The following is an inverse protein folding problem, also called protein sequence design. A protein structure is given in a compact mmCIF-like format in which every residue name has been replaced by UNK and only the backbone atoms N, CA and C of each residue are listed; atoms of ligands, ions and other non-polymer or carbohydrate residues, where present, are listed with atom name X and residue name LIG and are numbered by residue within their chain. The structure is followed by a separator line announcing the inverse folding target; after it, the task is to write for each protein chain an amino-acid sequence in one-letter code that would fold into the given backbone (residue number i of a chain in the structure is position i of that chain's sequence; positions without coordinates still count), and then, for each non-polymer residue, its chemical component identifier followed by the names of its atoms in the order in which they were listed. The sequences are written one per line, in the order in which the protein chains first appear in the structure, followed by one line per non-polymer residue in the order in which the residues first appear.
data_IF_666946760525
#
_entry.id   IF_666946760525
#
_cell.length_a   1.000
_cell.length_b   1.000
_cell.length_c   1.000
_cell.angle_alpha   90.00
_cell.angle_beta   90.00
_cell.angle_gamma   90.00
#
_symmetry.space_group_name_H-M   'P 1'
#
loop_
_entity.id
_entity.type
_entity.pdbx_description
1 polymer ?
#
# COMPACT_ATOMS: atom_id res chain seq x y z
N UNK A 1 1.54 13.86 -5.78
CA UNK A 1 1.65 14.75 -5.38
C UNK A 1 2.52 15.23 -5.88
N UNK A 2 2.17 17.22 -6.43
CA UNK A 2 2.93 18.03 -6.96
C UNK A 2 3.59 19.00 -5.69
N UNK A 3 3.19 18.83 -4.95
CA UNK A 3 3.86 19.00 -3.68
C UNK A 3 5.47 19.45 -3.56
N UNK A 4 6.23 18.79 -3.89
CA UNK A 4 7.66 18.63 -3.55
C UNK A 4 7.99 17.61 -2.68
N UNK A 5 7.27 16.76 -1.54
CA UNK A 5 7.41 15.88 -0.84
C UNK A 5 7.02 14.69 -1.38
N UNK A 6 7.81 13.73 -0.63
CA UNK A 6 8.47 12.20 -0.38
C UNK A 6 7.98 11.94 0.36
N UNK A 7 6.48 10.95 0.35
CA UNK A 7 5.63 10.23 1.32
C UNK A 7 6.21 9.08 1.42
N UNK A 8 6.56 8.29 2.69
CA UNK A 8 6.71 7.41 3.68
C UNK A 8 5.96 6.71 4.25
N UNK A 9 5.68 4.85 4.26
CA UNK A 9 5.07 4.78 4.94
C UNK A 9 5.88 4.43 6.18
N UNK A 10 5.13 4.39 7.19
CA UNK A 10 5.55 4.22 8.49
C UNK A 10 6.66 2.33 8.73
N UNK A 11 5.71 1.52 7.93
CA UNK A 11 6.20 0.31 8.80
C UNK A 11 5.63 -0.53 9.78
N UNK A 12 5.15 0.56 10.95
CA UNK A 12 5.21 -0.72 11.94
C UNK A 12 6.24 -0.17 12.92
N UNK A 13 7.22 1.02 12.83
CA UNK A 13 7.97 1.57 13.03
C UNK A 13 7.54 2.80 14.18
N UNK A 14 8.32 3.17 14.92
CA UNK A 14 8.13 3.90 16.53
C UNK A 14 9.47 5.03 16.08
N UNK A 15 9.83 5.81 17.18
CA UNK A 15 10.97 6.48 17.46
C UNK A 15 10.79 7.90 16.70
N UNK A 16 11.97 8.53 16.45
CA UNK A 16 12.27 9.72 15.76
C UNK A 16 13.15 9.67 14.93
N UNK A 17 12.94 10.28 13.40
CA UNK A 17 13.61 10.47 12.24
C UNK A 17 13.82 12.02 12.30
N UNK A 18 15.24 12.03 11.95
CA UNK A 18 16.20 13.02 11.48
C UNK A 18 16.84 12.66 9.85
N UNK A 19 17.15 13.41 9.83
CA UNK A 19 18.37 13.55 8.28
C UNK A 19 19.71 13.33 8.95
N UNK A 20 20.09 12.38 7.95
CA UNK A 20 21.38 11.64 8.56
C UNK A 20 23.06 12.96 8.44
N UNK A 21 23.79 12.94 9.57
CA UNK A 21 24.95 13.68 9.52
C UNK A 21 25.48 14.23 8.52
N UNK A 22 25.96 13.25 7.86
CA UNK A 22 26.13 13.34 6.55
C UNK A 22 25.97 14.23 4.93
N UNK A 23 24.90 14.02 5.40
CA UNK A 23 23.61 15.09 4.64
C UNK A 23 23.24 15.82 4.88
N UNK A 24 23.82 16.41 5.75
CA UNK A 24 23.87 18.23 6.40
C UNK A 24 25.02 18.80 5.99
N UNK A 25 25.22 19.53 5.22
CA UNK A 25 26.75 20.24 4.80
C UNK A 25 26.38 21.41 5.67
N UNK A 26 27.25 21.42 6.05
CA UNK A 26 27.57 22.22 7.62
C UNK A 26 27.54 23.44 6.91
N UNK A 27 27.65 24.20 5.76
CA UNK A 27 27.80 25.59 5.36
C UNK A 27 26.44 25.60 4.51
N UNK A 28 25.50 24.92 4.59
CA UNK A 28 23.82 24.85 3.80
C UNK A 28 23.26 25.69 5.00
N UNK A 29 22.98 26.97 4.63
CA UNK A 29 21.67 27.80 5.38
C UNK A 29 19.97 27.10 5.13
N UNK A 30 20.08 25.90 4.88
CA UNK A 30 18.95 25.49 4.54
C UNK A 30 18.35 25.15 5.83
N UNK A 31 16.98 25.38 5.84
CA UNK A 31 16.26 25.35 7.06
C UNK A 31 15.94 23.75 7.31
N UNK A 32 16.74 22.78 8.15
CA UNK A 32 16.46 21.46 8.40
C UNK A 32 15.59 21.89 9.85
N UNK A 33 15.15 20.37 9.85
CA UNK A 33 14.34 20.79 11.21
C UNK A 33 15.49 20.46 12.40
N UNK A 34 15.00 21.70 13.21
CA UNK A 34 15.91 21.56 14.90
C UNK A 34 16.09 20.08 15.49
N UNK A 35 15.03 19.80 15.66
CA UNK A 35 14.80 18.51 16.41
C UNK A 35 14.12 17.60 15.67
N UNK A 36 14.27 16.02 16.22
CA UNK A 36 13.82 14.93 15.62
C UNK A 36 12.65 14.63 15.53
N UNK A 37 12.03 14.56 14.41
CA UNK A 37 10.26 14.45 13.99
C UNK A 37 9.49 13.00 14.64
N UNK A 38 9.08 12.47 16.12
CA UNK A 38 8.47 11.24 16.05
C UNK A 38 7.52 11.24 15.34
N UNK A 39 7.31 9.48 14.87
CA UNK A 39 6.51 9.32 14.27
C UNK A 39 5.45 8.17 14.58
N UNK A 40 5.79 7.65 15.83
CA UNK A 40 5.05 6.68 16.39
C UNK A 40 3.58 7.25 16.01
N UNK A 41 2.91 6.16 15.36
CA UNK A 41 1.63 5.88 14.75
C UNK A 41 1.00 6.85 13.71
N UNK A 42 1.94 7.20 13.18
CA UNK A 42 2.25 8.39 11.89
C UNK A 42 3.21 7.92 10.75
N UNK A 43 2.44 8.02 9.82
CA UNK A 43 3.35 7.90 8.76
C UNK A 43 4.48 9.40 8.59
N UNK A 44 5.16 9.59 7.88
CA UNK A 44 6.16 10.65 7.44
C UNK A 44 6.43 10.94 5.89
N UNK A 45 6.57 12.09 6.19
CA UNK A 45 6.82 12.85 4.03
C UNK A 45 7.93 13.53 4.75
N UNK A 46 8.92 13.70 3.65
CA UNK A 46 10.18 14.51 3.69
C UNK A 46 10.28 15.45 2.22
N UNK A 47 10.46 16.81 2.10
CA UNK A 47 10.88 17.49 1.28
C UNK A 47 12.79 17.78 1.22
N UNK A 48 13.15 17.05 0.34
CA UNK A 48 14.68 16.41 0.24
C UNK A 48 15.55 17.55 -0.42
N UNK A 49 15.17 19.12 -1.41
CA UNK A 49 15.75 19.93 -0.77
C UNK A 49 15.57 20.74 0.25
N UNK A 50 14.99 21.18 0.62
CA UNK A 50 14.38 22.27 1.59
C UNK A 50 14.98 21.52 3.07
N UNK A 51 14.94 20.02 2.74
CA UNK A 51 15.19 19.23 4.42
C UNK A 51 14.18 19.35 5.55
N UNK A 52 12.91 18.91 5.20
CA UNK A 52 11.78 18.97 6.29
C UNK A 52 11.46 17.79 6.19
N UNK A 53 11.16 17.42 7.98
CA UNK A 53 10.57 16.07 7.72
C UNK A 53 9.32 16.38 9.24
N UNK A 54 8.61 15.93 8.34
CA UNK A 54 7.24 15.81 8.97
C UNK A 54 6.54 14.85 9.65
N UNK A 55 5.86 14.29 10.47
CA UNK A 55 4.81 13.39 10.85
C UNK A 55 3.11 13.80 10.11
N UNK A 56 3.11 12.81 9.16
CA UNK A 56 1.86 12.92 8.27
C UNK A 56 0.58 11.90 9.05
N UNK A 57 -0.29 12.13 8.86
CA UNK A 57 -1.38 10.99 8.69
C UNK A 57 -1.50 9.72 8.42
N UNK A 58 -2.26 8.65 8.80
CA UNK A 58 -1.57 7.36 8.42
C UNK A 58 -1.54 6.15 9.73
N UNK A 59 -1.11 5.20 9.36
CA UNK A 59 -0.18 4.17 9.87
C UNK A 59 -0.20 3.27 9.10
N UNK A 60 0.47 3.43 8.10
CA UNK A 60 1.25 2.51 6.82
C UNK A 60 1.76 1.10 7.11
N UNK A 61 1.52 0.49 6.76
CA UNK A 61 2.47 -0.75 6.36
C UNK A 61 3.56 -0.97 5.13
N UNK A 62 2.62 -0.95 4.37
CA UNK A 62 3.26 -1.00 2.49
C UNK A 62 2.71 -0.17 1.17
N UNK A 63 3.00 0.85 0.74
CA UNK A 63 2.45 1.34 -0.21
C UNK A 63 1.65 2.64 0.49
N UNK A 64 1.29 3.37 -0.89
CA UNK A 64 0.98 4.47 -0.30
C UNK A 64 0.28 5.08 -1.63
N UNK A 65 -1.49 5.76 -2.26
CA UNK A 65 -1.37 6.31 -3.49
C UNK A 65 -2.17 7.76 -2.97
N UNK A 66 -2.08 8.16 -4.09
CA UNK A 66 -2.99 9.67 -4.81
C UNK A 66 -4.50 9.56 -5.56
N UNK A 67 -4.73 10.15 -5.36
CA UNK A 67 -5.92 10.33 -6.64
C UNK A 67 -5.42 11.79 -7.48
N UNK A 68 -6.54 11.84 -8.38
CA UNK A 68 -6.04 13.62 -8.82
C UNK A 68 -5.79 14.42 -7.85
N UNK A 69 -7.09 14.45 -6.88
CA UNK A 69 -6.92 15.44 -6.20
C UNK A 69 -6.63 15.64 -4.58
N UNK A 70 -5.57 14.84 -4.89
CA UNK A 70 -4.79 14.85 -3.68
C UNK A 70 -5.21 13.92 -2.46
N UNK A 71 -6.27 13.45 -2.82
CA UNK A 71 -6.81 12.46 -1.14
C UNK A 71 -5.92 11.04 -1.36
N UNK A 72 -4.95 10.90 -0.05
CA UNK A 72 -4.43 9.90 0.14
C UNK A 72 -5.16 8.81 0.57
N UNK A 73 -4.46 7.88 0.17
CA UNK A 73 -5.15 6.23 0.18
C UNK A 73 -4.08 5.41 1.04
N UNK A 74 -4.37 4.33 1.94
CA UNK A 74 -3.07 3.82 2.18
C UNK A 74 -3.70 2.25 2.65
N UNK A 75 -2.73 1.17 2.34
CA UNK A 75 -3.25 -0.02 3.10
C UNK A 75 -2.64 -0.35 4.39
N UNK A 76 -3.46 -1.55 5.36
CA UNK A 76 -2.86 -2.35 6.60
C UNK A 76 -2.84 -3.69 5.38
N UNK A 77 -2.08 -4.58 6.61
CA UNK A 77 -2.24 -6.28 5.71
C UNK A 77 -3.51 -6.44 6.00
N UNK A 78 -4.48 -6.27 6.60
CA UNK A 78 -5.67 -6.80 6.84
C UNK A 78 -6.80 -5.93 6.51
N UNK A 79 -6.28 -4.64 5.99
CA UNK A 79 -6.98 -4.05 5.37
C UNK A 79 -6.51 -3.03 4.36
N UNK A 80 -7.30 -3.66 2.84
CA UNK A 80 -6.53 -3.23 1.66
C UNK A 80 -6.60 -1.47 1.45
N UNK A 81 -8.04 -0.57 1.58
CA UNK A 81 -7.63 0.69 1.27
C UNK A 81 -7.85 1.20 2.93
N UNK A 82 -7.91 2.12 3.02
CA UNK A 82 -8.37 3.13 4.18
C UNK A 82 -7.72 4.64 3.25
N UNK A 83 -8.55 5.86 4.13
CA UNK A 83 -8.68 7.12 3.33
C UNK A 83 -7.92 7.86 4.38
N UNK A 84 -6.78 8.74 4.26
CA UNK A 84 -6.27 9.58 5.25
C UNK A 84 -7.17 10.94 5.43
N UNK A 85 -8.14 10.85 6.03
CA UNK A 85 -9.11 12.25 6.26
C UNK A 85 -8.74 13.36 6.26
N UNK A 86 -7.59 13.60 7.81
CA UNK A 86 -7.01 14.51 7.98
C UNK A 86 -5.24 14.37 8.34
N UNK A 87 -4.51 15.66 8.04
CA UNK A 87 -3.28 15.17 8.20
C UNK A 87 -2.88 15.52 10.14
N UNK A 88 -2.01 14.87 10.20
CA UNK A 88 -1.29 15.31 11.63
C UNK A 88 -0.75 16.69 12.59
N UNK A 89 -0.51 17.42 11.78
CA UNK A 89 -0.38 18.66 12.08
C UNK A 89 -1.32 19.32 12.46
N UNK A 90 -2.62 18.73 12.29
CA UNK A 90 -3.53 19.52 12.72
C UNK A 90 -4.77 18.85 13.86
N UNK A 91 -4.15 17.55 14.31
CA UNK A 91 -4.10 16.75 15.84
C UNK A 91 -3.20 17.58 16.51
N UNK A 92 -2.48 18.07 15.95
CA UNK A 92 -1.08 18.58 17.01
C UNK A 92 -1.46 19.91 17.72
N UNK A 93 -2.73 20.77 16.64
CA UNK A 93 -2.87 21.99 17.81
C UNK A 93 -3.97 21.84 18.30
N UNK A 94 -4.52 20.78 18.59
CA UNK A 94 -5.09 21.14 20.04
C UNK A 94 -5.05 19.19 20.56
N UNK A 95 -4.18 19.47 21.17
CA UNK A 95 -3.70 17.60 22.50
C UNK A 95 -4.99 17.56 23.02
N UNK A 96 -6.18 18.26 23.25
CA UNK A 96 -7.56 18.06 23.67
C UNK A 96 -8.46 17.17 23.09
N UNK A 97 -7.88 17.25 21.63
CA UNK A 97 -9.51 16.73 20.89
C UNK A 97 -9.62 15.58 21.33
N UNK A 98 -11.04 15.30 20.80
CA UNK A 98 -11.52 13.74 21.64
C UNK A 98 -10.90 12.96 20.41
N UNK A 99 -10.64 13.13 19.23
CA UNK A 99 -10.57 12.47 18.01
C UNK A 99 -8.92 12.65 18.18
N UNK A 100 -8.44 10.98 17.83
CA UNK A 100 -7.11 11.19 17.72
C UNK A 100 -6.50 10.66 16.21
N UNK A 101 -7.44 9.97 15.77
CA UNK A 101 -7.34 9.29 13.99
C UNK A 101 -7.51 9.93 13.15
N UNK A 102 -6.45 9.99 12.26
CA UNK A 102 -6.50 10.59 10.91
C UNK A 102 -6.53 9.76 9.67
N UNK A 103 -7.49 8.47 10.09
CA UNK A 103 -7.90 7.50 9.15
C UNK A 103 -9.23 7.11 9.04
N UNK A 104 -9.70 7.08 7.86
CA UNK A 104 -11.28 6.35 7.82
C UNK A 104 -11.02 4.92 7.57
N UNK A 105 -11.23 4.05 7.93
CA UNK A 105 -11.65 3.00 6.81
C UNK A 105 -12.75 3.02 5.96
N UNK A 106 -12.44 2.49 4.59
CA UNK A 106 -13.24 2.82 3.70
C UNK A 106 -14.09 1.41 2.98
N UNK A 107 -13.64 0.40 3.24
CA UNK A 107 -14.38 -0.87 2.79
C UNK A 107 -15.54 -1.12 2.92
N UNK A 108 -16.28 -1.15 2.00
CA UNK A 108 -18.19 -1.46 2.45
C UNK A 108 -17.93 -2.44 3.18
N UNK A 109 -17.06 -3.39 2.79
CA UNK A 109 -17.29 -4.92 3.81
C UNK A 109 -16.72 -4.70 5.14
N UNK A 110 -16.00 -3.81 5.81
CA UNK A 110 -15.21 -3.55 6.57
C UNK A 110 -13.91 -4.17 6.90
N UNK A 111 -13.15 -3.91 7.49
CA UNK A 111 -11.92 -5.06 8.13
C UNK A 111 -12.08 -6.56 7.74
N UNK A 112 -13.01 -6.94 7.22
CA UNK A 112 -13.18 -8.53 7.14
C UNK A 112 -13.50 -9.10 5.33
N UNK A 113 -12.99 -7.88 4.35
CA UNK A 113 -13.62 -8.33 3.02
C UNK A 113 -13.01 -9.59 2.21
N UNK A 114 -13.77 -10.45 1.99
CA UNK A 114 -13.58 -11.48 1.52
C UNK A 114 -12.54 -11.27 -0.11
N UNK A 115 -11.94 -12.43 -0.19
CA UNK A 115 -11.11 -12.44 -1.42
C UNK A 115 -11.08 -14.28 -2.26
N UNK A 116 -11.04 -13.20 -3.40
CA UNK A 116 -11.53 -14.81 -4.15
C UNK A 116 -9.92 -15.91 -4.85
N UNK A 117 -9.03 -16.30 -4.22
CA UNK A 117 -7.82 -16.61 -4.78
C UNK A 117 -8.46 -18.01 -5.35
N UNK A 118 -7.84 -18.59 -6.90
CA UNK A 118 -7.46 -19.60 -7.97
C UNK A 118 -6.49 -20.65 -7.32
N UNK A 119 -5.27 -19.97 -6.89
CA UNK A 119 -4.36 -20.86 -6.67
C UNK A 119 -4.94 -21.67 -5.45
N UNK A 120 -3.80 -23.04 -5.37
CA UNK A 120 -3.64 -23.90 -4.05
C UNK A 120 -2.69 -22.95 -3.21
N UNK A 121 -3.38 -23.42 -1.42
CA UNK A 121 -2.76 -22.35 -0.36
C UNK A 121 -1.21 -23.02 -0.50
N UNK A 122 -0.52 -21.97 -0.41
CA UNK A 122 1.15 -22.85 -0.68
C UNK A 122 1.27 -22.34 1.45
N UNK A 123 1.96 -23.37 1.82
CA UNK A 123 3.19 -23.29 2.85
C UNK A 123 3.05 -21.69 3.53
N UNK A 124 1.87 -21.03 4.91
CA UNK A 124 2.10 -19.83 5.04
C UNK A 124 2.57 -19.91 6.78
N UNK A 125 3.25 -18.67 7.37
CA UNK A 125 4.29 -18.52 8.37
C UNK A 125 3.03 -17.76 9.50
N UNK A 126 1.95 -17.24 9.30
CA UNK A 126 1.10 -16.38 9.73
C UNK A 126 -0.20 -17.23 10.27
N UNK A 127 -0.92 -16.53 11.21
CA UNK A 127 -2.72 -17.02 11.92
C UNK A 127 -3.94 -16.55 11.17
N UNK A 128 -3.31 -15.96 9.94
CA UNK A 128 -4.99 -15.40 9.45
C UNK A 128 -5.45 -16.53 8.58
N UNK A 129 -6.50 -16.46 8.57
CA UNK A 129 -7.44 -17.25 7.77
C UNK A 129 -7.51 -17.20 6.30
N UNK A 130 -7.67 -18.22 5.50
CA UNK A 130 -7.41 -18.03 4.24
C UNK A 130 -8.99 -17.63 3.47
N UNK A 131 -9.08 -16.73 2.48
CA UNK A 131 -10.11 -15.90 1.81
C UNK A 131 -10.22 -14.59 2.41
N UNK A 132 -9.30 -14.25 3.26
CA UNK A 132 -9.50 -12.79 3.91
C UNK A 132 -7.53 -12.01 3.29
N UNK A 133 -8.24 -10.61 3.70
CA UNK A 133 -6.44 -9.56 3.54
C UNK A 133 -5.49 -10.16 3.85
N UNK A 134 -4.14 -10.53 4.45
CA UNK A 134 -3.33 -11.11 5.50
C UNK A 134 -1.92 -10.34 5.20
N UNK A 135 -2.00 -10.18 3.48
CA UNK A 135 -0.62 -9.36 3.40
C UNK A 135 -1.10 -7.79 2.56
N UNK A 136 -1.67 -7.70 2.55
CA UNK A 136 -2.48 -6.58 1.46
C UNK A 136 -1.13 -5.24 1.49
N UNK A 137 -0.87 -4.80 0.03
CA UNK A 137 0.15 -4.00 -0.13
C UNK A 137 0.06 -3.90 -1.50
N UNK A 138 1.37 -2.89 -1.84
CA UNK A 138 1.17 -2.27 -3.36
C UNK A 138 -0.37 -1.50 -3.57
N UNK A 139 -1.02 -0.87 -2.66
CA UNK A 139 -2.24 0.07 -3.26
C UNK A 139 -1.71 0.94 -3.91
N UNK A 140 -2.91 1.45 -5.53
CA UNK A 140 -2.28 1.99 -5.80
C UNK A 140 -3.78 2.42 -6.65
N UNK A 141 -4.01 3.87 -7.50
CA UNK A 141 -4.94 4.68 -7.73
C UNK A 141 -4.88 4.53 -9.45
N UNK A 142 -5.73 3.86 -9.67
CA UNK A 142 -5.56 3.92 -11.78
C UNK A 142 -5.79 5.31 -12.05
N UNK A 143 -4.76 5.78 -12.87
CA UNK A 143 -5.16 6.97 -13.31
C UNK A 143 -4.78 7.10 -14.83
N UNK A 144 -4.40 6.14 -15.41
CA UNK A 144 -4.19 5.88 -17.12
C UNK A 144 -5.39 5.55 -17.60
N UNK A 145 -5.07 5.35 -19.04
CA UNK A 145 -6.16 5.69 -20.58
C UNK A 145 -5.83 4.37 -21.11
N UNK A 146 -5.02 3.52 -20.61
CA UNK A 146 -5.06 2.41 -21.77
C UNK A 146 -5.53 1.28 -21.09
N UNK A 147 -6.36 1.10 -19.82
CA UNK A 147 -7.90 0.43 -19.79
C UNK A 147 -9.00 0.72 -19.94
N UNK A 148 -10.49 -0.02 -19.79
CA UNK A 148 -11.29 0.95 -20.29
C UNK A 148 -11.74 2.04 -19.13
N UNK A 149 -12.42 2.95 -19.89
CA UNK A 149 -12.74 4.30 -18.58
C UNK A 149 -13.04 3.36 -17.55
N UNK A 150 -13.84 2.66 -16.85
CA UNK A 150 -14.62 2.01 -16.37
C UNK A 150 -13.42 1.83 -14.96
N UNK A 151 -12.04 1.34 -15.35
CA UNK A 151 -11.24 1.31 -14.30
C UNK A 151 -10.16 2.62 -13.77
N UNK A 152 -10.22 3.70 -14.41
CA UNK A 152 -9.97 5.14 -14.01
C UNK A 152 -10.66 5.84 -12.62
N UNK A 153 -9.53 5.24 -11.80
CA UNK A 153 -10.08 6.21 -10.63
C UNK A 153 -9.64 4.99 -9.11
N UNK A 154 -10.10 4.02 -10.05
CA UNK A 154 -9.97 2.67 -8.78
C UNK A 154 -9.19 2.34 -8.29
N UNK A 155 -9.35 1.82 -6.74
CA UNK A 155 -8.13 1.35 -5.84
C UNK A 155 -7.86 -0.15 -6.48
N UNK A 156 -6.43 -0.61 -6.70
CA UNK A 156 -6.00 -1.59 -6.78
C UNK A 156 -5.00 -2.39 -5.37
N UNK A 157 -5.02 -3.35 -5.07
CA UNK A 157 -4.45 -3.36 -3.79
C UNK A 157 -3.83 -4.80 -4.33
N UNK A 158 -2.63 -4.99 -3.83
CA UNK A 158 -1.73 -6.60 -4.01
C UNK A 158 -2.21 -7.15 -3.07
N UNK A 159 -2.52 -9.20 -2.79
CA UNK A 159 -2.50 -9.73 -1.87
C UNK A 159 -1.74 -11.01 -2.12
N UNK A 160 -0.25 -10.58 -2.08
CA UNK A 160 0.67 -11.58 -1.96
C UNK A 160 0.32 -13.14 -1.89
N UNK A 161 0.21 -13.43 -0.34
CA UNK A 161 -0.34 -14.77 0.08
C UNK A 161 -1.58 -15.22 -0.62
N UNK A 162 -2.12 -14.71 -1.18
CA UNK A 162 -3.22 -14.95 -2.09
C UNK A 162 -3.28 -15.17 -3.70
N UNK A 163 -2.04 -14.73 -4.09
CA UNK A 163 -1.39 -14.66 -5.34
C UNK A 163 -2.61 -13.84 -6.21
N UNK A 164 -2.92 -12.92 -5.80
CA UNK A 164 -4.46 -11.92 -6.76
C UNK A 164 -4.28 -10.38 -6.53
N UNK A 165 -4.75 -9.53 -7.15
CA UNK A 165 -4.80 -8.29 -7.12
C UNK A 165 -6.32 -7.68 -6.83
N UNK A 166 -6.91 -7.25 -5.87
CA UNK A 166 -7.91 -6.98 -5.41
C UNK A 166 -8.13 -5.56 -6.63
N UNK A 167 -9.72 -5.35 -6.61
CA UNK A 167 -9.78 -4.00 -7.08
C UNK A 167 -11.10 -3.35 -6.19
N UNK A 168 -10.87 -2.30 -5.94
CA UNK A 168 -12.35 -1.51 -5.38
C UNK A 168 -12.52 -0.01 -6.39
N UNK A 169 -14.00 0.15 -6.75
CA UNK A 169 -14.40 1.48 -6.76
C UNK A 169 -14.33 2.10 -6.05
N UNK A 170 -13.76 3.50 -5.87
CA UNK A 170 -14.36 4.40 -4.91
C UNK A 170 -15.03 5.50 -5.46
N UNK A 171 -16.06 5.67 -4.45
CA UNK A 171 -16.92 6.57 -4.50
C UNK A 171 -17.09 7.82 -3.05
N UNK A 172 -17.50 8.52 -3.24
CA UNK A 172 -17.14 9.65 -2.21
C UNK A 172 -18.38 10.06 -1.29
N UNK A 173 -17.69 9.90 -0.24
CA UNK A 173 -19.14 9.31 0.59
C UNK A 173 -18.61 10.86 1.91
N UNK A 174 -19.30 12.04 1.47
CA UNK A 174 -19.37 12.89 2.16
C UNK A 174 -17.66 13.69 2.27
N UNK A 175 -17.20 14.11 3.59
CA UNK A 175 -15.54 13.81 3.47
C UNK A 175 -14.49 13.13 3.33
N UNK A 176 -15.31 11.56 3.14
CA UNK A 176 -14.51 10.51 2.58
C UNK A 176 -15.03 9.71 1.82
N UNK A 177 -14.36 8.23 1.42
CA UNK A 177 -14.80 7.40 0.12
C UNK A 177 -15.53 6.38 1.32
N UNK A 178 -16.85 5.61 0.41
CA UNK A 178 -16.53 3.77 0.31
C UNK A 178 -15.73 3.32 -0.32
N UNK A 179 -15.12 2.12 -0.76
CA UNK A 179 -14.65 1.51 -1.36
C UNK A 179 -15.22 0.50 -1.62
N UNK A 180 -15.60 0.17 -2.95
CA UNK A 180 -16.38 -1.36 -3.59
C UNK A 180 -16.50 -2.18 -4.40
N UNK A 181 -16.20 -3.53 -4.12
CA UNK A 181 -16.14 -4.54 -4.97
C UNK A 181 -16.78 -4.50 -6.41
N UNK A 182 -16.57 -3.86 -7.51
CA UNK A 182 -17.56 -4.11 -8.85
C UNK A 182 -18.59 -4.79 -8.82
N UNK A 183 -19.72 -4.91 -9.50
CA UNK A 183 -20.75 -5.82 -9.94
C UNK A 183 -20.19 -7.43 -10.61
N UNK A 184 -19.44 -6.46 -11.48
CA UNK A 184 -18.89 -7.88 -11.94
C UNK A 184 -17.73 -8.91 -11.57
N UNK A 185 -17.27 -8.48 -9.92
CA UNK A 185 -16.22 -9.09 -9.48
C UNK A 185 -16.60 -9.41 -8.03
N UNK A 186 -18.14 -9.76 -7.95
CA UNK A 186 -18.40 -10.04 -6.59
C UNK A 186 -17.88 -11.38 -6.17
N UNK A 187 -17.43 -12.38 -7.12
CA UNK A 187 -16.90 -13.70 -6.71
C UNK A 187 -15.50 -14.10 -7.50
N UNK A 188 -14.98 -12.80 -7.61
CA UNK A 188 -13.62 -13.17 -8.20
C UNK A 188 -12.72 -11.81 -8.01
N UNK A 189 -11.26 -11.62 -8.43
CA UNK A 189 -10.53 -11.09 -8.56
C UNK A 189 -10.57 -10.33 -9.60
N UNK A 190 -9.85 -9.04 -9.86
CA UNK A 190 -9.59 -8.09 -10.98
C UNK A 190 -8.09 -9.06 -11.40
N UNK A 191 -7.29 -9.66 -10.96
CA UNK A 191 -6.43 -10.76 -11.32
C UNK A 191 -5.81 -11.69 -10.13
N UNK A 192 -6.57 -12.94 -10.44
CA UNK A 192 -6.30 -14.42 -9.60
C UNK A 192 -5.10 -14.76 -10.48
N UNK A 193 -3.85 -15.48 -10.04
CA UNK A 193 -3.09 -15.79 -10.91
C UNK A 193 -3.39 -17.60 -10.64
N UNK A 194 -3.05 -18.37 -11.00
CA UNK A 194 -2.97 -20.43 -10.67
C UNK A 194 -1.93 -20.90 -10.12
N UNK A 195 -0.91 -19.98 -10.95
CA UNK A 195 0.49 -19.86 -10.32
C UNK A 195 0.99 -19.50 -8.73
N UNK A 196 1.34 -20.60 -7.74
CA UNK A 196 1.48 -20.23 -6.45
C UNK A 196 2.43 -19.60 -6.27
N UNK A 197 3.56 -19.41 -7.27
CA UNK A 197 4.91 -18.27 -7.40
C UNK A 197 4.40 -16.93 -7.73
N UNK A 198 3.34 -16.75 -7.71
CA UNK A 198 2.95 -15.47 -8.30
C UNK A 198 2.61 -14.40 -7.11
N UNK A 199 3.46 -13.71 -6.75
CA UNK A 199 3.42 -12.71 -5.39
C UNK A 199 3.64 -11.42 -5.90
N UNK A 200 2.15 -10.68 -6.28
CA UNK A 200 2.09 -9.14 -7.10
C UNK A 200 2.35 -8.82 -5.77
N UNK A 201 3.24 -7.33 -5.86
CA UNK A 201 3.79 -6.41 -4.46
C UNK A 201 3.68 -5.25 -4.63
N UNK A 202 3.59 -4.67 -5.69
CA UNK A 202 3.00 -3.22 -6.10
C UNK A 202 2.79 -3.21 -7.41
N UNK A 203 1.49 -2.46 -7.53
CA UNK A 203 0.88 -1.58 -8.92
C UNK A 203 1.11 -0.18 -8.71
N UNK A 204 1.56 0.00 -10.05
CA UNK A 204 1.30 1.54 -10.79
C UNK A 204 0.57 2.10 -11.94
N UNK A 205 0.86 3.32 -11.97
CA UNK A 205 0.45 3.78 -13.61
C UNK A 205 1.25 4.24 -14.21
N UNK A 206 1.41 3.44 -15.32
CA UNK A 206 2.63 3.53 -15.92
C UNK A 206 2.87 4.84 -16.89
N UNK A 207 4.04 5.49 -17.77
CA UNK A 207 4.00 6.65 -18.38
C UNK A 207 3.32 6.47 -19.35
N UNK A 208 2.81 5.51 -19.83
CA UNK A 208 1.58 5.02 -21.30
C UNK A 208 0.34 4.70 -21.03
N UNK A 209 0.20 4.82 -19.63
CA UNK A 209 -0.90 5.23 -19.27
C UNK A 209 -1.57 3.71 -18.59
N UNK A 210 -0.62 2.52 -19.18
CA UNK A 210 -0.79 1.18 -18.70
C UNK A 210 -1.16 0.81 -16.75
N UNK A 211 -1.75 -0.15 -16.41
CA UNK A 211 -1.59 -0.59 -14.93
C UNK A 211 0.05 -1.57 -15.00
N UNK A 212 0.83 -0.97 -14.22
CA UNK A 212 2.17 -1.86 -14.43
C UNK A 212 1.92 -2.84 -13.19
N UNK A 213 2.36 -3.89 -12.84
CA UNK A 213 2.10 -4.97 -11.64
C UNK A 213 3.83 -5.30 -11.19
N UNK A 214 4.27 -5.29 -10.37
CA UNK A 214 5.34 -6.01 -10.10
C UNK A 214 4.68 -7.25 -9.11
N UNK A 215 5.64 -8.58 -9.58
CA UNK A 215 5.85 -9.64 -8.72
C UNK A 215 6.93 -10.77 -8.72
N UNK A 216 7.17 -10.47 -7.25
CA UNK A 216 8.85 -10.95 -6.85
C UNK A 216 9.06 -11.90 -7.26
N UNK A 217 7.57 -12.93 -7.35
CA UNK A 217 7.89 -14.02 -7.67
C UNK A 217 8.76 -15.12 -6.59
N UNK A 218 7.98 -15.11 -5.50
CA UNK A 218 8.40 -16.59 -4.22
C UNK A 218 7.14 -17.41 -4.02
N UNK A 219 7.73 -18.62 -3.57
CA UNK A 219 7.45 -19.64 -3.04
C UNK A 219 6.76 -19.51 -1.72
N UNK A 220 7.47 -18.39 -0.88
CA UNK A 220 7.24 -17.94 0.57
C UNK A 220 7.15 -16.36 0.66
N UNK A 221 6.58 -15.71 1.62
CA UNK A 221 6.04 -14.92 2.08
C UNK A 221 6.30 -14.67 3.36
N UNK A 222 7.40 -14.30 3.98
CA UNK A 222 7.88 -14.09 5.10
C UNK A 222 9.48 -13.67 5.09
N UNK A 223 9.64 -12.80 5.97
CA UNK A 223 10.82 -12.54 6.44
C UNK A 223 11.50 -13.61 7.88
N UNK A 224 12.32 -14.23 7.51
CA UNK A 224 12.78 -15.30 8.35
C UNK A 224 12.53 -14.97 9.96
N UNK A 225 12.88 -13.41 10.16
CA UNK A 225 12.60 -13.45 11.76
C UNK A 225 11.41 -13.49 12.54
N UNK A 226 10.84 -13.46 11.60
CA UNK A 226 9.16 -13.05 12.01
C UNK A 226 8.71 -14.69 11.75
N UNK A 227 9.20 -15.59 11.77
CA UNK A 227 8.72 -16.91 12.00
C UNK A 227 8.84 -17.49 13.02
N UNK A 228 8.35 -18.15 14.01
CA UNK A 228 7.94 -18.33 15.18
C UNK A 228 8.41 -19.38 16.07
N UNK A 229 8.13 -20.25 14.69
CA UNK A 229 8.72 -21.70 14.69
C UNK A 229 9.73 -21.89 14.47
N UNK A 230 10.43 -22.10 14.47
CA UNK A 230 12.04 -22.55 14.45
C UNK A 230 12.52 -23.65 13.49
N UNK A 231 11.63 -24.94 13.56
CA UNK A 231 11.66 -25.74 12.73
C UNK A 231 10.96 -25.42 11.21
N UNK A 232 9.69 -24.66 10.63
CA UNK A 232 9.45 -24.05 9.74
C UNK A 232 10.21 -23.23 9.16
N UNK A 233 10.96 -22.04 9.89
CA UNK A 233 12.06 -21.20 9.97
C UNK A 233 13.30 -22.01 9.06
N UNK A 234 13.76 -22.98 9.69
CA UNK A 234 14.66 -23.85 8.80
C UNK A 234 14.55 -24.26 8.03
N UNK A 235 13.41 -25.38 8.01
CA UNK A 235 12.91 -26.22 6.76
C UNK A 235 12.72 -25.66 5.13
N UNK A 236 12.91 -24.45 4.96
CA UNK A 236 12.64 -23.51 3.67
C UNK A 236 13.59 -22.88 3.33
N UNK A 237 14.18 -22.81 1.92
CA UNK A 237 15.07 -21.83 1.85
C UNK A 237 14.70 -20.30 1.71
N UNK A 238 13.83 -19.42 1.74
CA UNK A 238 12.90 -17.60 1.85
C UNK A 238 14.20 -17.11 0.57
N UNK A 239 14.99 -17.71 0.02
CA UNK A 239 15.86 -16.72 -0.99
C UNK A 239 15.35 -17.72 -2.57
N UNK A 240 14.61 -18.59 -1.84
CA UNK A 240 13.73 -19.15 -3.81
C UNK A 240 13.37 -18.32 -4.10
N UNK A 241 13.28 -18.38 -5.61
CA UNK A 241 13.12 -17.42 -6.42
C UNK A 241 13.61 -15.86 -6.66
N UNK A 242 14.03 -15.72 -5.87
CA UNK A 242 14.71 -14.21 -5.85
C UNK A 242 15.26 -13.28 -7.53
N UNK A 243 15.63 -14.26 -8.00
CA UNK A 243 16.25 -13.47 -9.21
C UNK A 243 15.07 -13.74 -10.99
N UNK A 244 13.74 -14.01 -10.19
CA UNK A 244 12.54 -14.71 -11.18
C UNK A 244 11.42 -13.16 -11.22
N UNK A 245 11.76 -12.54 -10.49
CA UNK A 245 10.81 -11.34 -10.15
C UNK A 245 10.44 -11.00 -11.60
N UNK A 246 8.92 -10.55 -11.97
CA UNK A 246 8.47 -10.16 -13.09
C UNK A 246 8.00 -8.67 -13.06
N UNK A 247 7.71 -7.75 -14.08
CA UNK A 247 7.00 -6.58 -14.14
C UNK A 247 5.79 -6.89 -15.69
N UNK A 248 4.55 -6.89 -15.23
CA UNK A 248 3.73 -7.07 -15.85
C UNK A 248 3.17 -5.33 -16.57
N UNK A 249 2.93 -5.38 -17.57
CA UNK A 249 1.99 -4.04 -18.08
C UNK A 249 0.53 -4.78 -18.73
N UNK A 250 -0.77 -4.11 -17.90
CA UNK A 250 -1.72 -4.59 -17.88
C UNK A 250 -2.56 -3.76 -18.95
N UNK A 251 -2.83 -3.84 -20.02
CA UNK A 251 -3.40 -3.23 -20.67
C UNK A 251 -5.07 -3.48 -21.23
N UNK A 252 -5.79 -3.18 -21.45
CA UNK A 252 -7.26 -3.37 -22.49
C UNK A 252 -6.69 -3.92 -23.36
N UNK A 253 -7.47 -4.91 -24.07
CA UNK A 253 -7.86 -5.21 -24.99
C UNK A 253 -8.49 -4.07 -26.17
N UNK A 254 -7.47 -3.99 -26.85
CA UNK A 254 -7.75 -3.08 -28.05
C UNK A 254 -9.18 -3.89 -28.83
N UNK A 255 -10.17 -3.69 -28.68
CA UNK A 255 -11.40 -4.17 -29.64
C UNK A 255 -10.97 -3.91 -31.20
N UNK A 256 -10.49 -4.24 -31.98
CA UNK A 256 -10.69 -4.57 -33.33
C UNK A 256 -11.84 -4.35 -33.94
N UNK A 257 -12.06 -3.39 -35.06
CA UNK A 257 -13.65 -3.00 -35.10
C UNK A 257 -13.30 -4.00 -36.41
#
# INVERSE_FOLDING_TARGET
TWDGWIYGANGRSGGNIHFAADFVRPESQLPTNAEPVPITNCDFRFHPDRRLLEATGGFTQFGQAFDDRGNRFISWNTIHVRHVVMEQRYLNRNPHAAMTQTTAEICQEGSTARIFPVSQTTQRFNAEPPGFFNASCGLSIYRGHRLPTRFLGNAFACEPLSNLVHRDVLQQNQTTFIASRPAEELEREFLAASDPWFRPVNTATGPDGGLYLVDFYRPWVEHPQFVADRNARESVDFSTGRDYGRIYRVIGKSNKA
#
